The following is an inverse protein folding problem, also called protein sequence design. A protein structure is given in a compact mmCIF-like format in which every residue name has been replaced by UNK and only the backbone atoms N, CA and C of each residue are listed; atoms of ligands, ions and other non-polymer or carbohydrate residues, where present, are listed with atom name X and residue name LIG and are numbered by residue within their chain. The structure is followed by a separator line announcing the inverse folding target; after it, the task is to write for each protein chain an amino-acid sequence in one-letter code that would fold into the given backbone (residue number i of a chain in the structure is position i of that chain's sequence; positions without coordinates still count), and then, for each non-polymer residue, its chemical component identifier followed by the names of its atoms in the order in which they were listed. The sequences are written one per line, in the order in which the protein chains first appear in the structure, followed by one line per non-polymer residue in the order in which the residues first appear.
data_IF_090863308769
#
_entry.id   IF_090863308769
#
_cell.length_a   1.000
_cell.length_b   1.000
_cell.length_c   1.000
_cell.angle_alpha   90.00
_cell.angle_beta   90.00
_cell.angle_gamma   90.00
#
_symmetry.space_group_name_H-M   'P 1'
#
loop_
_entity.id
_entity.type
_entity.pdbx_description
1 polymer ?
#
# COMPACT_ATOMS: atom_id res chain seq x y z
N UNK A 1 -34.07 -36.32 -21.08
CA UNK A 1 -33.53 -35.33 -21.46
C UNK A 1 -32.17 -34.83 -20.85
N UNK A 2 -31.33 -34.48 -20.76
CA UNK A 2 -30.64 -33.78 -19.99
C UNK A 2 -30.13 -32.74 -20.82
N UNK A 3 -30.76 -31.06 -19.75
CA UNK A 3 -30.69 -29.57 -20.32
C UNK A 3 -29.06 -29.47 -20.64
N UNK A 4 -28.77 -28.76 -21.41
CA UNK A 4 -27.79 -28.12 -22.57
C UNK A 4 -27.22 -27.40 -21.21
N UNK A 5 -25.79 -28.03 -20.73
CA UNK A 5 -25.07 -27.42 -19.92
C UNK A 5 -24.44 -26.05 -20.77
N UNK A 6 -25.33 -25.08 -20.07
CA UNK A 6 -24.73 -23.67 -20.88
C UNK A 6 -22.83 -23.57 -20.12
N UNK A 7 -21.97 -23.29 -21.26
CA UNK A 7 -20.78 -22.67 -20.90
C UNK A 7 -20.56 -21.66 -19.86
N UNK A 8 -19.79 -22.15 -18.69
CA UNK A 8 -19.82 -21.17 -17.92
C UNK A 8 -19.36 -19.35 -18.69
N UNK A 9 -20.12 -18.36 -18.50
CA UNK A 9 -19.65 -17.03 -18.89
C UNK A 9 -18.26 -16.67 -18.54
N UNK A 10 -17.29 -16.80 -19.86
CA UNK A 10 -16.01 -16.01 -19.21
C UNK A 10 -15.95 -14.53 -19.32
N UNK A 11 -16.12 -14.13 -17.36
CA UNK A 11 -16.37 -12.86 -17.07
C UNK A 11 -14.84 -12.67 -17.71
N UNK A 12 -13.87 -12.00 -18.62
CA UNK A 12 -13.11 -11.03 -19.01
C UNK A 12 -12.56 -10.09 -17.33
N UNK A 13 -11.87 -10.49 -16.57
CA UNK A 13 -11.08 -9.69 -15.75
C UNK A 13 -10.47 -9.27 -16.23
N UNK A 14 -11.10 -7.34 -16.00
CA UNK A 14 -9.95 -6.85 -16.76
C UNK A 14 -8.63 -6.29 -16.20
N UNK A 15 -7.79 -6.49 -17.26
CA UNK A 15 -6.14 -6.42 -16.95
C UNK A 15 -5.80 -5.23 -16.20
N UNK A 16 -5.80 -5.30 -15.23
CA UNK A 16 -4.72 -3.85 -14.59
C UNK A 16 -3.70 -3.31 -15.29
N UNK A 17 -3.50 -1.88 -15.61
CA UNK A 17 -2.43 -1.68 -16.04
C UNK A 17 -1.80 -0.60 -14.98
N UNK A 18 -0.29 -0.40 -14.81
CA UNK A 18 0.27 0.66 -14.11
C UNK A 18 -0.15 1.90 -14.12
N UNK A 19 -0.76 2.22 -15.39
CA UNK A 19 -1.17 3.61 -15.77
C UNK A 19 -3.03 3.52 -14.85
N UNK A 20 -3.65 2.79 -14.62
CA UNK A 20 -5.06 2.78 -13.74
C UNK A 20 -4.28 3.98 -12.39
N UNK A 21 -5.33 4.48 -12.20
CA UNK A 21 -5.60 5.42 -10.12
C UNK A 21 -5.36 3.98 -9.45
N UNK A 22 -4.10 3.10 -9.50
CA UNK A 22 -3.82 2.45 -8.45
C UNK A 22 -3.52 3.14 -7.44
N UNK A 23 -3.12 1.77 -5.92
CA UNK A 23 -2.89 2.57 -5.01
C UNK A 23 -2.53 0.76 -4.44
N UNK A 24 -1.14 0.44 -3.92
CA UNK A 24 -0.53 -0.52 -2.93
C UNK A 24 -0.79 -0.74 -1.59
N UNK A 25 -1.64 -1.30 -1.17
CA UNK A 25 -1.76 -1.58 0.62
C UNK A 25 -0.77 -2.69 0.88
N UNK A 26 0.28 -2.72 1.41
CA UNK A 26 1.19 -3.95 2.46
C UNK A 26 1.46 -4.19 3.95
N UNK A 27 1.09 -4.83 3.97
CA UNK A 27 1.64 -5.40 5.39
C UNK A 27 3.40 -5.51 5.22
N UNK A 28 4.12 -5.13 6.30
CA UNK A 28 5.44 -5.17 6.75
C UNK A 28 6.02 -6.41 6.84
N UNK A 29 5.75 -7.41 8.13
CA UNK A 29 6.14 -8.21 8.74
C UNK A 29 6.12 -9.52 8.16
N UNK A 30 6.79 -10.10 7.73
CA UNK A 30 6.35 -11.46 6.27
C UNK A 30 5.87 -10.94 5.51
N UNK A 31 5.56 -9.91 4.98
CA UNK A 31 5.24 -9.75 3.86
C UNK A 31 6.27 -8.70 2.44
N UNK A 32 6.49 -7.58 2.97
CA UNK A 32 7.09 -6.38 2.44
C UNK A 32 8.84 -6.89 2.86
N UNK A 33 8.42 -7.29 3.83
CA UNK A 33 10.19 -7.59 4.70
C UNK A 33 10.24 -8.62 5.18
N UNK A 34 11.51 -9.27 4.84
CA UNK A 34 11.75 -10.55 5.36
C UNK A 34 11.48 -10.82 6.30
N UNK A 35 10.68 -11.64 7.18
CA UNK A 35 10.74 -12.07 8.86
C UNK A 35 11.78 -12.28 9.47
N UNK A 36 12.88 -12.82 9.15
CA UNK A 36 13.92 -13.24 9.60
C UNK A 36 15.11 -12.36 9.69
N UNK A 37 14.97 -11.68 8.57
CA UNK A 37 16.07 -10.49 8.40
C UNK A 37 16.09 -8.65 8.43
N UNK A 38 14.65 -8.76 8.26
CA UNK A 38 14.31 -7.43 7.67
C UNK A 38 14.87 -6.61 6.74
N UNK A 39 15.29 -7.62 6.03
CA UNK A 39 15.75 -7.27 4.45
C UNK A 39 14.88 -7.00 3.71
N UNK A 40 14.37 -5.91 2.51
CA UNK A 40 13.89 -5.69 1.91
C UNK A 40 14.57 -5.49 0.59
N UNK A 41 15.44 -5.84 0.21
CA UNK A 41 16.45 -6.13 -1.41
C UNK A 41 15.41 -6.29 -2.19
N UNK A 42 15.09 -7.57 -2.31
CA UNK A 42 13.55 -8.51 -2.73
C UNK A 42 12.95 -7.47 -3.45
N UNK A 43 12.11 -6.72 -2.84
CA UNK A 43 11.46 -6.48 -3.19
C UNK A 43 11.58 -5.15 -3.99
N UNK A 44 12.96 -4.56 -3.73
CA UNK A 44 13.57 -2.83 -3.93
C UNK A 44 13.40 -2.88 -5.97
N UNK A 45 13.23 -3.93 -6.54
CA UNK A 45 12.86 -3.54 -7.92
C UNK A 45 11.54 -3.35 -8.00
N UNK A 46 10.64 -3.93 -7.76
CA UNK A 46 9.30 -3.66 -7.29
C UNK A 46 8.83 -2.06 -6.84
N UNK A 47 9.81 -2.11 -5.66
CA UNK A 47 9.40 -0.58 -5.14
C UNK A 47 9.59 0.72 -6.09
N UNK A 48 11.30 0.47 -7.12
CA UNK A 48 11.36 1.56 -7.83
C UNK A 48 10.68 1.69 -9.01
N UNK A 49 9.52 0.59 -9.35
CA UNK A 49 9.09 0.55 -10.70
C UNK A 49 7.80 0.89 -10.27
N UNK A 50 7.34 0.68 -9.56
CA UNK A 50 6.35 1.43 -8.46
C UNK A 50 5.98 3.43 -8.10
N UNK A 51 7.28 3.37 -7.92
CA UNK A 51 7.34 4.99 -7.53
C UNK A 51 7.84 5.52 -8.90
N UNK A 52 8.25 4.61 -9.87
CA UNK A 52 8.76 5.48 -10.98
C UNK A 52 6.80 5.34 -12.11
N UNK A 53 6.04 4.50 -11.30
CA UNK A 53 5.05 5.27 -11.92
C UNK A 53 3.76 5.76 -11.03
N UNK A 54 4.51 6.61 -10.48
CA UNK A 54 3.34 7.17 -9.55
C UNK A 54 2.74 6.17 -8.63
N UNK A 55 2.79 4.75 -8.10
CA UNK A 55 1.98 4.47 -7.71
C UNK A 55 1.88 4.45 -6.25
N UNK A 56 1.14 4.60 -5.50
CA UNK A 56 1.41 4.87 -4.15
C UNK A 56 1.62 3.73 -3.47
N UNK A 57 2.79 3.34 -2.29
CA UNK A 57 2.82 1.99 -1.62
C UNK A 57 2.09 2.68 0.03
N UNK A 58 1.15 2.32 0.51
CA UNK A 58 0.72 2.53 1.98
C UNK A 58 1.16 1.02 2.70
N UNK A 59 1.77 1.68 4.10
CA UNK A 59 2.44 0.38 4.49
C UNK A 59 1.17 0.57 5.91
N UNK A 60 1.12 -0.65 5.90
CA UNK A 60 -0.05 -1.30 6.91
C UNK A 60 0.52 -2.03 8.21
N UNK A 61 1.14 -1.83 9.12
CA UNK A 61 1.46 -2.62 10.38
C UNK A 61 0.86 -2.48 11.61
N UNK A 62 1.02 -3.48 12.76
CA UNK A 62 0.90 -3.26 14.30
C UNK A 62 1.97 -2.20 14.63
N UNK A 63 3.06 -1.86 13.98
CA UNK A 63 4.18 -1.02 14.61
C UNK A 63 3.35 0.38 14.94
N UNK A 64 4.41 0.85 15.93
CA UNK A 64 3.96 1.96 16.26
C UNK A 64 4.42 3.33 15.07
N UNK A 65 3.60 4.29 14.97
CA UNK A 65 3.97 5.42 13.99
C UNK A 65 5.27 5.99 13.99
N UNK A 66 6.55 5.35 14.85
CA UNK A 66 8.12 6.25 15.03
C UNK A 66 8.58 4.60 14.40
N UNK A 67 7.91 3.48 14.59
CA UNK A 67 9.01 2.41 13.68
C UNK A 67 8.09 2.52 12.08
N UNK A 68 7.35 2.81 11.51
CA UNK A 68 6.78 3.08 10.29
C UNK A 68 7.78 3.82 9.84
N UNK A 69 7.79 5.16 10.26
CA UNK A 69 8.27 6.13 10.08
C UNK A 69 9.92 6.30 9.41
N UNK A 70 10.59 4.95 10.47
CA UNK A 70 12.14 4.77 9.98
C UNK A 70 12.11 3.96 9.07
N UNK A 71 10.84 2.66 9.14
CA UNK A 71 10.89 2.25 7.80
C UNK A 71 10.70 2.73 6.89
N UNK A 72 10.09 3.68 6.07
CA UNK A 72 9.58 4.72 5.59
C UNK A 72 11.19 5.23 4.58
N UNK A 73 11.73 6.25 5.60
CA UNK A 73 13.17 6.31 5.31
C UNK A 73 13.93 5.10 4.84
N UNK A 74 14.30 4.38 5.29
CA UNK A 74 15.12 3.09 4.78
C UNK A 74 14.25 3.21 2.78
N UNK A 75 13.27 2.43 3.09
CA UNK A 75 12.57 2.43 1.69
C UNK A 75 12.13 3.67 1.06
N UNK A 76 12.88 4.76 1.10
CA UNK A 76 12.59 5.97 0.37
C UNK A 76 11.03 6.17 0.09
N UNK A 77 10.39 5.68 0.95
CA UNK A 77 8.99 5.79 1.14
C UNK A 77 8.07 7.40 1.48
N UNK A 78 9.26 7.83 2.07
CA UNK A 78 9.12 9.32 3.30
C UNK A 78 7.40 10.22 2.87
N UNK A 79 6.82 10.37 3.59
CA UNK A 79 5.96 11.38 2.91
C UNK A 79 4.45 10.76 2.60
N UNK A 80 4.44 9.48 2.00
CA UNK A 80 3.73 8.73 1.93
C UNK A 80 2.62 8.53 3.03
N UNK A 81 1.44 8.66 3.00
CA UNK A 81 0.44 7.60 4.33
C UNK A 81 0.80 6.05 4.53
N UNK A 82 0.56 5.95 5.91
CA UNK A 82 0.52 5.01 6.72
C UNK A 82 -0.36 4.62 7.43
N UNK A 83 -0.49 3.11 7.78
CA UNK A 83 -1.46 2.63 8.64
C UNK A 83 -0.58 2.11 9.49
N UNK A 84 -0.58 2.49 11.18
CA UNK A 84 -0.14 2.25 12.29
C UNK A 84 -1.27 1.78 13.15
N UNK A 85 -0.42 1.14 14.49
CA UNK A 85 -1.06 0.96 15.56
C UNK A 85 -2.02 -0.20 15.12
N UNK A 86 -2.27 -0.74 13.99
CA UNK A 86 -3.36 -1.83 13.89
C UNK A 86 -4.58 -0.97 13.39
N UNK A 87 -4.63 0.04 12.84
CA UNK A 87 -5.66 1.15 12.51
C UNK A 87 -5.45 2.52 13.52
N UNK A 88 -5.04 1.90 14.74
CA UNK A 88 -5.71 3.38 15.69
C UNK A 88 -5.11 4.50 15.09
N UNK A 89 -3.62 4.49 14.39
CA UNK A 89 -3.39 5.65 14.02
C UNK A 89 -3.11 5.90 11.99
N UNK A 90 -3.74 6.66 11.27
CA UNK A 90 -3.31 6.96 9.71
C UNK A 90 -2.52 8.16 9.78
N UNK A 91 -1.54 8.22 9.52
CA UNK A 91 -0.54 8.95 8.65
C UNK A 91 -1.03 9.41 7.54
N UNK A 92 -1.55 10.82 7.56
CA UNK A 92 -1.64 11.23 6.27
C UNK A 92 -0.32 11.62 5.62
N UNK A 93 -0.72 11.67 4.30
CA UNK A 93 0.52 11.96 3.18
C UNK A 93 1.24 13.57 3.93
N UNK A 94 2.22 14.09 3.73
CA UNK A 94 2.71 14.94 4.31
C UNK A 94 2.21 16.44 3.67
N UNK A 95 1.78 16.77 2.27
CA UNK A 95 1.47 17.94 1.76
C UNK A 95 -0.08 17.78 2.02
N UNK A 96 -0.82 16.75 2.40
CA UNK A 96 -2.11 16.75 2.58
C UNK A 96 -2.19 17.76 4.54
N UNK A 97 -1.47 18.39 4.96
CA UNK A 97 -1.45 18.68 5.87
C UNK A 97 -2.13 20.48 5.96
N UNK A 98 -1.62 21.12 4.61
CA UNK A 98 -2.15 22.79 3.87
C UNK A 98 -3.13 22.35 3.85
N UNK A 99 -4.30 21.49 3.13
CA UNK A 99 -5.41 21.59 2.25
C UNK A 99 -6.22 21.82 2.93
N UNK A 100 -7.20 22.42 2.75
CA UNK A 100 -8.39 23.00 3.52
C UNK A 100 -9.50 21.86 3.24
N UNK A 101 -9.55 21.16 1.94
CA UNK A 101 -10.20 19.98 2.14
C UNK A 101 -9.35 18.39 2.13
N UNK A 102 -8.08 18.31 2.98
CA UNK A 102 -7.57 17.33 3.11
C UNK A 102 -8.79 16.75 4.21
N UNK A 103 -8.49 15.09 3.91
CA UNK A 103 -9.39 14.35 5.20
C UNK A 103 -8.31 14.88 6.35
N UNK A 104 -9.00 15.11 7.64
CA UNK A 104 -8.47 15.97 8.87
C UNK A 104 -8.88 14.64 9.96
N UNK A 105 -7.86 13.85 10.59
CA UNK A 105 -8.39 13.41 12.21
C UNK A 105 -9.00 14.40 12.80
N UNK A 106 -9.96 14.42 12.58
CA UNK A 106 -10.95 15.23 13.69
C UNK A 106 -10.55 14.45 15.31
N UNK A 107 -9.74 15.79 15.71
CA UNK A 107 -9.14 16.27 16.90
C UNK A 107 -10.34 15.78 17.88
N UNK A 108 -10.87 14.94 18.43
CA UNK A 108 -11.90 14.80 19.82
C UNK A 108 -11.06 15.62 20.82
#
# INVERSE_FOLDING_TARGET
PVLPHEPPHNKEIPMLSLKDPLMIVTDLDGTLLDHHTYAWDAARPWLERLTRHQTPIILCSSKTRREIALIQENLGLQALPFIAENGAVIQLHTAWHDHLDAPCLYPG
#
